data_IF_546935950735
#
_entry.id   IF_546935950735
#
_cell.length_a   1.000
_cell.length_b   1.000
_cell.length_c   1.000
_cell.angle_alpha   90.00
_cell.angle_beta   90.00
_cell.angle_gamma   90.00
#
_symmetry.space_group_name_H-M   'P 1'
#
loop_
_entity.id
_entity.type
_entity.pdbx_description
1 polymer ?
#
# COMPACT_ATOMS: atom_id res chain seq x y z
N UNK A 1 36.24 52.79 -32.59
CA UNK A 1 35.12 52.26 -33.10
C UNK A 1 35.63 50.28 -32.75
N UNK A 2 34.70 50.32 -31.50
CA UNK A 2 34.42 48.56 -31.48
C UNK A 2 33.04 48.72 -31.27
N UNK A 3 32.91 47.77 -32.33
CA UNK A 3 31.87 46.70 -32.79
C UNK A 3 31.14 46.13 -31.82
N UNK A 4 30.31 46.33 -30.69
CA UNK A 4 29.48 45.09 -29.92
C UNK A 4 28.26 44.41 -30.62
N UNK A 5 28.68 43.21 -31.28
CA UNK A 5 27.68 41.95 -31.58
C UNK A 5 26.44 41.86 -30.71
N UNK A 6 25.56 42.59 -30.41
CA UNK A 6 24.44 42.01 -30.09
C UNK A 6 24.08 40.64 -29.99
N UNK A 7 24.30 39.48 -29.17
CA UNK A 7 23.73 38.36 -29.39
C UNK A 7 22.12 38.06 -29.00
N UNK A 8 21.26 38.03 -29.76
CA UNK A 8 19.78 37.62 -29.46
C UNK A 8 19.63 35.97 -29.29
N UNK A 9 19.82 35.75 -28.00
CA UNK A 9 19.27 34.43 -27.54
C UNK A 9 17.59 34.63 -27.51
N UNK A 10 17.26 33.49 -28.77
CA UNK A 10 15.65 33.64 -28.53
C UNK A 10 15.66 32.45 -27.57
N UNK A 11 14.82 33.01 -26.43
CA UNK A 11 14.52 32.36 -25.60
C UNK A 11 12.72 31.92 -25.60
N UNK A 12 12.61 30.36 -26.64
CA UNK A 12 11.62 29.73 -26.93
C UNK A 12 11.22 28.96 -25.86
N UNK A 13 10.37 29.50 -24.93
CA UNK A 13 8.97 29.61 -24.17
C UNK A 13 8.12 28.32 -24.75
N UNK A 14 8.68 27.10 -24.52
CA UNK A 14 7.52 25.76 -25.19
C UNK A 14 6.62 26.33 -23.82
N UNK A 15 5.41 26.92 -23.42
CA UNK A 15 4.27 26.85 -22.83
C UNK A 15 3.89 25.86 -23.29
N UNK A 16 3.81 24.55 -22.30
CA UNK A 16 3.39 23.45 -22.33
C UNK A 16 1.69 23.63 -21.93
N UNK A 17 0.90 23.55 -23.06
CA UNK A 17 -0.43 23.42 -23.12
C UNK A 17 -0.54 22.29 -22.89
N UNK A 18 -0.89 22.56 -21.35
CA UNK A 18 -1.46 21.15 -20.39
C UNK A 18 -2.93 20.95 -21.17
N UNK A 19 -3.34 20.07 -22.54
CA UNK A 19 -4.33 19.56 -22.46
C UNK A 19 -5.26 18.74 -22.26
N UNK A 20 -6.38 19.32 -21.29
CA UNK A 20 -7.44 18.35 -21.12
C UNK A 20 -7.90 17.50 -22.52
N UNK A 21 -8.08 15.80 -22.17
CA UNK A 21 -8.73 15.13 -23.28
C UNK A 21 -9.78 14.02 -22.42
N UNK A 22 -11.04 15.01 -23.09
CA UNK A 22 -11.92 14.11 -22.41
C UNK A 22 -12.11 12.31 -23.53
N UNK A 23 -12.40 11.34 -22.15
CA UNK A 23 -12.32 10.29 -22.99
C UNK A 23 -13.56 10.41 -23.79
N UNK A 24 -14.74 10.59 -24.01
CA UNK A 24 -15.74 10.77 -24.56
C UNK A 24 -15.37 10.88 -26.05
N UNK A 25 -14.37 11.80 -26.26
CA UNK A 25 -14.14 12.47 -27.30
C UNK A 25 -13.49 11.41 -28.50
N UNK A 26 -13.13 10.20 -27.98
CA UNK A 26 -12.39 8.88 -28.04
C UNK A 26 -13.11 7.66 -28.10
N UNK A 27 -14.48 8.20 -27.67
CA UNK A 27 -15.65 7.23 -27.83
C UNK A 27 -16.35 6.47 -26.76
N UNK A 28 -15.62 6.81 -25.53
CA UNK A 28 -15.76 6.29 -24.56
C UNK A 28 -17.74 6.82 -24.07
N UNK A 29 -18.33 6.32 -23.60
CA UNK A 29 -19.75 6.03 -23.36
C UNK A 29 -20.20 6.84 -21.77
N UNK A 30 -19.43 6.17 -21.06
CA UNK A 30 -19.49 6.64 -19.54
C UNK A 30 -20.90 5.69 -18.91
N UNK A 31 -22.03 4.93 -19.73
CA UNK A 31 -23.13 4.51 -19.31
C UNK A 31 -23.18 3.24 -18.38
N UNK A 32 -22.39 2.84 -17.83
CA UNK A 32 -21.76 1.35 -17.15
C UNK A 32 -21.97 0.09 -17.55
N UNK A 33 -22.11 -0.12 -18.68
CA UNK A 33 -22.69 -0.91 -19.30
C UNK A 33 -21.84 -1.31 -20.76
N UNK A 34 -20.84 -0.73 -21.49
CA UNK A 34 -20.19 -0.45 -22.45
C UNK A 34 -19.01 -0.39 -22.21
N UNK A 35 -18.10 -1.10 -22.40
CA UNK A 35 -16.76 -1.51 -21.98
C UNK A 35 -16.00 -0.20 -23.33
N UNK A 36 -15.57 1.02 -21.66
CA UNK A 36 -14.27 2.51 -22.78
C UNK A 36 -13.26 1.94 -22.59
N UNK A 37 -12.74 1.00 -22.73
CA UNK A 37 -11.18 0.54 -22.01
C UNK A 37 -10.42 1.10 -23.18
N UNK A 38 -11.12 0.77 -24.64
CA UNK A 38 -10.19 1.22 -25.64
C UNK A 38 -10.65 2.71 -25.46
N UNK A 39 -11.23 3.30 -25.54
CA UNK A 39 -11.14 4.68 -25.71
C UNK A 39 -10.54 5.38 -24.72
N UNK A 40 -10.58 5.13 -23.41
CA UNK A 40 -9.49 5.70 -21.87
C UNK A 40 -8.18 5.16 -22.75
N UNK A 41 -8.05 4.24 -23.11
CA UNK A 41 -6.37 3.70 -23.28
C UNK A 41 -5.56 4.95 -24.53
N UNK A 42 -7.00 4.97 -26.04
CA UNK A 42 -6.55 5.67 -27.31
C UNK A 42 -6.73 7.49 -26.83
N UNK A 43 -7.05 8.10 -25.04
CA UNK A 43 -6.67 9.36 -24.62
C UNK A 43 -5.54 9.24 -24.44
N UNK A 44 -4.92 8.47 -23.35
CA UNK A 44 -4.11 7.92 -22.86
C UNK A 44 -3.13 8.12 -24.07
N UNK A 45 -2.85 7.29 -24.94
CA UNK A 45 -1.68 7.75 -26.27
C UNK A 45 -1.94 8.74 -26.70
N UNK A 46 -2.97 9.74 -26.92
CA UNK A 46 -2.90 10.87 -27.32
C UNK A 46 -2.29 11.71 -27.11
N UNK A 47 -2.98 12.30 -25.41
CA UNK A 47 -2.10 12.75 -24.39
C UNK A 47 -0.62 12.34 -23.96
N UNK A 48 -0.07 11.30 -24.15
CA UNK A 48 1.03 11.15 -24.25
C UNK A 48 1.99 11.51 -25.34
N UNK A 49 1.49 11.40 -26.74
CA UNK A 49 1.87 11.60 -27.56
C UNK A 49 2.00 13.35 -28.01
N UNK A 50 0.92 14.07 -27.03
CA UNK A 50 0.70 15.42 -27.10
C UNK A 50 2.09 16.23 -26.34
N UNK A 51 2.89 15.09 -25.66
CA UNK A 51 3.84 15.47 -24.53
C UNK A 51 3.28 15.67 -23.54
N UNK A 52 2.04 15.17 -23.06
CA UNK A 52 1.29 15.35 -21.71
C UNK A 52 0.28 15.79 -21.14
N UNK A 53 -0.39 15.84 -20.22
CA UNK A 53 -1.57 16.39 -19.76
C UNK A 53 -2.32 15.63 -19.47
N UNK A 54 -3.96 15.83 -19.48
CA UNK A 54 -4.95 15.40 -18.25
C UNK A 54 -5.77 14.70 -19.25
N UNK A 55 -5.92 13.38 -18.69
CA UNK A 55 -7.53 12.41 -19.39
C UNK A 55 -8.77 12.89 -18.36
N UNK A 56 -9.79 12.75 -18.79
CA UNK A 56 -10.66 13.29 -17.94
C UNK A 56 -11.50 12.31 -17.88
N UNK A 57 -12.07 11.91 -16.73
CA UNK A 57 -14.01 10.64 -16.94
C UNK A 57 -14.26 12.05 -16.00
N UNK A 58 -15.94 12.00 -16.65
CA UNK A 58 -16.93 12.67 -16.38
C UNK A 58 -18.42 12.66 -16.32
N UNK A 59 -19.21 13.10 -15.35
CA UNK A 59 -20.67 12.43 -15.67
C UNK A 59 -20.49 11.09 -15.97
N UNK A 60 -20.27 10.18 -15.47
CA UNK A 60 -20.71 8.86 -15.76
C UNK A 60 -20.09 7.69 -14.93
N UNK A 61 -20.15 6.47 -15.36
CA UNK A 61 -19.84 5.42 -14.96
C UNK A 61 -19.16 4.71 -16.32
N UNK A 62 -17.87 4.37 -16.15
CA UNK A 62 -16.74 4.03 -17.40
C UNK A 62 -16.82 2.84 -16.73
N UNK A 63 -17.15 1.80 -17.46
CA UNK A 63 -17.05 0.41 -17.52
C UNK A 63 -15.77 0.00 -18.11
N UNK A 64 -14.53 -0.27 -17.71
CA UNK A 64 -13.33 -0.92 -18.66
C UNK A 64 -12.39 -2.14 -17.66
N UNK A 65 -11.96 -2.49 -18.40
CA UNK A 65 -10.70 -3.71 -18.50
C UNK A 65 -9.22 -2.93 -17.61
N UNK A 66 -8.62 -3.49 -17.90
CA UNK A 66 -6.77 -2.97 -17.61
C UNK A 66 -6.76 -2.26 -18.94
N UNK A 67 -5.74 -0.76 -18.58
CA UNK A 67 -5.17 0.08 -19.38
C UNK A 67 -3.95 1.02 -18.65
N UNK A 68 -2.87 0.72 -19.56
CA UNK A 68 -1.70 1.40 -18.95
C UNK A 68 -1.63 3.20 -19.15
N UNK A 69 -0.75 3.66 -18.02
CA UNK A 69 -0.40 5.11 -17.96
C UNK A 69 0.52 4.97 -18.23
N UNK A 70 1.05 6.57 -19.10
CA UNK A 70 2.00 7.14 -19.93
C UNK A 70 2.47 7.65 -19.09
N UNK A 71 4.17 8.22 -19.53
CA UNK A 71 4.48 9.47 -18.89
C UNK A 71 3.85 11.04 -19.40
N UNK A 72 3.99 11.49 -18.33
CA UNK A 72 3.25 13.20 -18.42
C UNK A 72 1.60 12.69 -18.43
N UNK A 73 1.04 11.58 -18.16
CA UNK A 73 0.36 11.70 -18.25
C UNK A 73 -0.91 11.81 -16.16
N UNK A 74 -2.18 13.00 -16.54
CA UNK A 74 -2.36 12.71 -15.72
C UNK A 74 -4.52 12.13 -15.99
N UNK A 75 -4.22 10.82 -15.14
CA UNK A 75 -5.67 10.28 -14.79
C UNK A 75 -6.47 10.92 -13.92
N UNK A 76 -7.57 12.09 -14.73
CA UNK A 76 -8.56 12.93 -14.10
C UNK A 76 -9.78 12.10 -13.35
N UNK A 77 -10.40 11.69 -12.62
CA UNK A 77 -11.63 10.65 -12.43
C UNK A 77 -12.64 11.94 -11.57
N UNK A 78 -13.53 12.97 -12.28
CA UNK A 78 -14.24 13.95 -12.03
C UNK A 78 -15.16 13.73 -10.40
N UNK A 79 -15.58 14.20 -9.69
CA UNK A 79 -16.41 13.98 -8.14
C UNK A 79 -17.60 13.22 -8.83
N UNK A 80 -18.06 13.48 -10.56
CA UNK A 80 -19.67 13.09 -10.61
C UNK A 80 -18.98 11.65 -11.37
N UNK A 81 -17.64 11.52 -11.39
CA UNK A 81 -17.39 9.89 -12.23
C UNK A 81 -17.32 8.84 -11.14
N UNK A 82 -17.17 7.62 -11.89
CA UNK A 82 -17.18 6.06 -11.90
C UNK A 82 -16.23 5.33 -12.39
N UNK A 83 -14.85 5.27 -12.51
CA UNK A 83 -14.51 4.30 -13.08
C UNK A 83 -14.49 2.52 -12.51
N UNK A 84 -15.41 1.98 -13.13
CA UNK A 84 -16.07 0.80 -12.92
C UNK A 84 -14.88 -0.70 -13.60
N UNK A 85 -14.29 -1.14 -12.47
CA UNK A 85 -14.00 -2.36 -12.82
C UNK A 85 -14.98 -3.63 -13.81
N UNK A 86 -14.19 -4.16 -15.14
CA UNK A 86 -14.76 -5.53 -15.70
C UNK A 86 -15.25 -6.30 -14.66
N UNK A 87 -16.52 -6.67 -15.22
CA UNK A 87 -16.83 -8.30 -14.28
C UNK A 87 -15.90 -9.54 -14.55
N UNK A 88 -15.41 -8.98 -15.89
CA UNK A 88 -14.97 -10.51 -16.44
C UNK A 88 -13.13 -10.27 -16.43
N UNK A 89 -12.56 -11.11 -15.67
CA UNK A 89 -11.58 -11.65 -15.13
C UNK A 89 -10.47 -11.30 -16.61
N UNK A 90 -10.91 -11.89 -18.08
CA UNK A 90 -10.40 -12.07 -19.02
C UNK A 90 -10.03 -10.43 -19.73
N UNK A 91 -10.54 -9.31 -19.15
CA UNK A 91 -10.39 -8.23 -19.25
C UNK A 91 -9.20 -7.26 -18.49
N UNK A 92 -8.22 -8.41 -17.92
CA UNK A 92 -7.39 -7.94 -16.91
C UNK A 92 -6.15 -8.87 -17.46
N UNK A 93 -5.63 -8.75 -18.51
CA UNK A 93 -4.77 -9.96 -19.32
C UNK A 93 -3.20 -9.71 -18.57
N UNK A 94 -2.36 -10.83 -18.11
CA UNK A 94 -0.86 -9.90 -18.08
C UNK A 94 -0.29 -9.08 -19.23
N UNK A 95 0.31 -8.13 -18.79
CA UNK A 95 1.07 -7.07 -19.47
C UNK A 95 2.15 -7.97 -20.04
N UNK A 96 2.47 -7.46 -21.55
CA UNK A 96 3.48 -7.82 -22.65
C UNK A 96 4.74 -6.77 -22.38
N UNK A 97 5.95 -6.80 -22.76
CA UNK A 97 7.45 -5.83 -23.16
C UNK A 97 7.03 -5.78 -21.51
N UNK A 98 6.79 -5.65 -20.09
CA UNK A 98 7.01 -5.03 -19.16
C UNK A 98 8.75 -5.33 -19.46
N UNK A 99 9.39 -3.81 -19.00
CA UNK A 99 10.62 -3.78 -18.64
C UNK A 99 11.59 -3.87 -16.98
N UNK A 100 10.81 -3.09 -16.47
CA UNK A 100 10.98 -3.01 -14.88
C UNK A 100 11.22 -3.93 -14.41
N UNK A 101 10.26 -4.83 -14.03
CA UNK A 101 10.23 -5.82 -13.48
C UNK A 101 10.03 -7.47 -14.10
N UNK A 102 10.99 -8.46 -13.76
CA UNK A 102 10.59 -9.97 -14.07
C UNK A 102 9.35 -10.86 -13.58
N UNK A 103 8.06 -10.47 -14.26
CA UNK A 103 6.76 -10.66 -13.62
C UNK A 103 6.82 -12.14 -12.82
N UNK A 104 7.26 -13.53 -13.37
CA UNK A 104 7.38 -14.45 -12.59
C UNK A 104 8.33 -14.49 -11.28
N UNK A 105 8.50 -13.37 -11.08
CA UNK A 105 8.75 -13.14 -9.64
C UNK A 105 8.53 -12.38 -8.66
N UNK A 106 7.51 -11.39 -9.52
CA UNK A 106 6.40 -11.10 -8.78
C UNK A 106 5.50 -11.40 -7.70
N UNK A 107 5.14 -11.18 -6.54
CA UNK A 107 4.48 -11.97 -5.88
C UNK A 107 2.98 -12.27 -6.45
N UNK A 108 2.75 -14.06 -6.19
CA UNK A 108 1.80 -14.40 -7.06
C UNK A 108 2.44 -14.68 -8.59
N UNK A 109 3.44 -14.52 -9.05
CA UNK A 109 3.94 -14.81 -10.07
C UNK A 109 2.98 -14.07 -11.37
N UNK A 110 2.57 -12.95 -10.96
CA UNK A 110 1.55 -12.00 -12.11
C UNK A 110 1.88 -10.67 -12.01
N UNK A 111 1.65 -10.16 -13.22
CA UNK A 111 1.59 -8.80 -13.25
C UNK A 111 0.28 -7.91 -13.47
N UNK A 112 -0.62 -8.63 -13.67
CA UNK A 112 -1.96 -8.47 -14.04
C UNK A 112 -2.24 -7.45 -13.05
N UNK A 113 -2.96 -6.28 -13.64
CA UNK A 113 -3.65 -5.30 -12.57
C UNK A 113 -5.33 -4.50 -13.70
N UNK A 114 -5.18 -3.34 -12.83
CA UNK A 114 -6.42 -2.72 -13.74
C UNK A 114 -6.10 -1.41 -14.35
N UNK A 115 -5.21 -0.93 -13.16
CA UNK A 115 -4.68 0.36 -13.58
C UNK A 115 -3.00 0.09 -13.81
N UNK A 116 -2.00 0.06 -15.18
CA UNK A 116 -0.61 0.09 -15.01
C UNK A 116 0.01 1.45 -15.42
N UNK A 117 1.72 1.38 -14.90
CA UNK A 117 2.64 1.72 -15.39
C UNK A 117 3.79 1.06 -15.11
N UNK A 118 4.92 1.21 -16.17
CA UNK A 118 5.83 1.04 -16.46
C UNK A 118 6.93 1.97 -16.54
N UNK A 119 7.97 2.12 -16.03
CA UNK A 119 8.98 3.13 -16.19
C UNK A 119 8.46 4.51 -16.84
N UNK A 120 7.66 4.76 -16.06
CA UNK A 120 6.62 6.00 -16.66
C UNK A 120 7.04 6.83 -15.78
N UNK A 121 7.00 8.53 -16.45
CA UNK A 121 7.76 9.33 -15.35
C UNK A 121 6.66 10.76 -15.48
N UNK A 122 6.40 11.55 -14.27
CA UNK A 122 5.31 12.35 -14.03
C UNK A 122 3.97 12.46 -14.22
N UNK A 123 3.50 11.21 -13.89
CA UNK A 123 2.27 10.42 -13.70
C UNK A 123 1.48 10.47 -12.98
N UNK A 124 0.10 10.64 -12.91
CA UNK A 124 -0.68 10.96 -11.62
C UNK A 124 -2.15 10.68 -11.70
N UNK A 125 -2.81 9.86 -10.58
CA UNK A 125 -4.12 9.91 -10.84
C UNK A 125 -5.36 10.84 -10.13
N UNK A 126 -5.97 11.61 -10.33
CA UNK A 126 -6.41 12.63 -9.55
C UNK A 126 -7.71 12.62 -9.47
N UNK A 127 -8.10 13.86 -9.17
CA UNK A 127 -9.58 14.16 -8.64
C UNK A 127 -10.30 13.68 -7.76
N UNK A 128 -11.79 13.67 -7.37
CA UNK A 128 -12.96 13.28 -6.31
C UNK A 128 -13.67 12.16 -6.56
N UNK A 129 -13.54 11.52 -7.76
CA UNK A 129 -13.87 10.55 -8.23
C UNK A 129 -14.16 9.28 -7.60
N UNK A 130 -14.45 8.02 -8.02
CA UNK A 130 -14.08 6.76 -7.42
C UNK A 130 -13.85 5.57 -8.73
N UNK A 131 -12.59 4.72 -8.06
CA UNK A 131 -12.26 3.62 -8.84
C UNK A 131 -12.84 2.65 -7.97
N UNK A 132 -13.86 1.85 -8.75
CA UNK A 132 -14.76 0.78 -7.94
C UNK A 132 -14.37 -0.50 -8.95
N UNK A 133 -13.52 -0.85 -8.33
CA UNK A 133 -13.05 -2.24 -8.51
C UNK A 133 -13.79 -3.59 -8.83
N UNK A 134 -15.49 -3.25 -8.51
CA UNK A 134 -16.46 -4.38 -8.41
C UNK A 134 -16.36 -5.99 -7.81
N UNK A 135 -15.67 -5.43 -6.71
CA UNK A 135 -15.22 -6.75 -6.45
C UNK A 135 -16.36 -7.97 -5.71
N UNK A 136 -17.64 -7.25 -5.79
CA UNK A 136 -18.34 -8.40 -5.04
C UNK A 136 -18.96 -9.31 -6.36
N UNK A 137 -18.15 -9.11 -7.54
CA UNK A 137 -17.90 -10.00 -9.30
C UNK A 137 -17.38 -10.97 -8.90
N UNK A 138 -16.10 -11.06 -8.17
CA UNK A 138 -14.96 -11.79 -7.89
C UNK A 138 -14.88 -12.59 -6.31
N UNK A 139 -15.61 -12.11 -5.77
CA UNK A 139 -15.85 -13.36 -4.19
C UNK A 139 -17.41 -14.11 -4.19
N UNK A 140 -17.09 -14.44 -3.31
CA UNK A 140 -18.43 -15.05 -2.91
C UNK A 140 -18.82 -15.45 -1.13
N UNK A 141 -19.91 -15.23 -0.65
CA UNK A 141 -19.68 -15.75 0.78
C UNK A 141 -19.72 -17.40 1.06
N UNK A 142 -18.68 -17.82 2.25
CA UNK A 142 -17.89 -18.91 2.31
C UNK A 142 -19.55 -19.65 3.44
N UNK A 143 -19.33 -21.23 3.05
CA UNK A 143 -20.05 -22.17 3.40
C UNK A 143 -19.96 -22.00 4.97
N UNK A 144 -18.74 -22.04 5.55
CA UNK A 144 -18.48 -21.78 6.83
C UNK A 144 -17.79 -20.36 7.07
N UNK A 145 -18.45 -19.82 8.11
CA UNK A 145 -17.13 -18.54 8.12
C UNK A 145 -16.50 -18.89 8.85
N UNK A 146 -17.13 -19.82 9.75
CA UNK A 146 -16.00 -19.34 11.62
C UNK A 146 -14.82 -20.08 11.57
N UNK A 147 -13.70 -20.43 10.33
CA UNK A 147 -12.29 -20.51 9.95
C UNK A 147 -11.28 -19.38 9.95
N UNK A 148 -12.24 -18.34 9.46
CA UNK A 148 -10.99 -17.41 9.15
C UNK A 148 -11.14 -16.17 9.39
N UNK A 149 -11.99 -15.54 9.89
CA UNK A 149 -12.81 -14.35 10.10
C UNK A 149 -13.55 -13.33 9.13
N UNK A 150 -12.69 -14.13 7.89
CA UNK A 150 -13.51 -13.50 6.61
C UNK A 150 -14.72 -13.91 6.53
N UNK A 151 -15.76 -13.32 5.97
CA UNK A 151 -16.81 -13.73 5.29
C UNK A 151 -16.94 -14.05 4.01
N UNK A 152 -16.31 -13.65 3.74
CA UNK A 152 -16.39 -13.74 2.00
C UNK A 152 -14.31 -14.71 1.61
N UNK A 153 -14.71 -15.58 0.58
CA UNK A 153 -13.63 -15.88 -0.62
C UNK A 153 -13.91 -15.44 -1.75
N UNK A 154 -12.40 -15.79 -2.60
CA UNK A 154 -12.36 -15.83 -3.91
C UNK A 154 -13.55 -16.65 -4.53
N UNK A 155 -14.05 -16.32 -5.85
CA UNK A 155 -14.55 -17.38 -6.40
C UNK A 155 -13.53 -17.92 -7.29
N UNK A 156 -12.20 -17.72 -8.00
CA UNK A 156 -11.18 -18.36 -8.46
C UNK A 156 -10.34 -18.20 -7.55
N UNK A 157 -9.15 -19.59 -7.69
CA UNK A 157 -7.76 -19.66 -7.77
C UNK A 157 -7.10 -18.54 -7.43
N UNK A 158 -6.21 -18.33 -5.99
CA UNK A 158 -5.32 -17.03 -5.96
C UNK A 158 -4.71 -16.96 -7.47
N UNK A 159 -4.35 -17.24 -8.35
CA UNK A 159 -3.42 -17.25 -9.12
C UNK A 159 -4.49 -17.27 -10.86
N UNK A 160 -5.36 -17.18 -10.64
CA UNK A 160 -6.52 -17.07 -11.83
C UNK A 160 -7.03 -15.39 -11.58
N UNK A 161 -7.25 -14.97 -10.24
CA UNK A 161 -7.55 -13.65 -9.89
C UNK A 161 -6.78 -12.66 -9.89
N UNK A 162 -7.37 -11.67 -10.00
CA UNK A 162 -6.20 -10.05 -10.22
C UNK A 162 -5.70 -9.75 -9.13
N UNK A 163 -4.24 -10.00 -8.97
CA UNK A 163 -3.50 -9.57 -7.79
C UNK A 163 -3.54 -8.20 -6.82
N UNK A 164 -3.56 -7.14 -7.81
CA UNK A 164 -3.37 -5.68 -6.92
C UNK A 164 -4.36 -5.17 -8.28
N UNK A 165 -4.81 -4.14 -7.91
CA UNK A 165 -5.36 -2.89 -8.70
C UNK A 165 -4.41 -2.11 -9.45
N UNK A 166 -4.09 -1.00 -8.77
CA UNK A 166 -2.97 -0.13 -9.27
C UNK A 166 -1.69 -0.72 -9.07
N UNK A 167 -0.74 -0.65 -10.44
CA UNK A 167 1.14 -1.30 -10.23
C UNK A 167 1.59 -0.07 -11.05
N UNK A 168 2.34 0.60 -10.56
CA UNK A 168 3.53 1.35 -10.86
C UNK A 168 4.78 0.68 -10.37
N UNK A 169 5.69 0.59 -11.26
CA UNK A 169 6.53 -0.28 -11.68
C UNK A 169 7.84 0.88 -12.43
N UNK A 170 8.66 1.45 -11.36
CA UNK A 170 10.04 1.71 -11.92
C UNK A 170 9.53 3.18 -12.51
N UNK A 171 8.67 4.00 -11.90
CA UNK A 171 8.01 5.24 -11.92
C UNK A 171 8.60 6.38 -11.23
N UNK A 172 8.67 7.41 -11.91
CA UNK A 172 8.76 8.55 -10.92
C UNK A 172 8.25 9.97 -10.92
N UNK A 173 8.15 10.58 -10.11
CA UNK A 173 7.55 11.79 -10.28
C UNK A 173 5.90 11.65 -10.32
N UNK A 174 5.43 10.12 -9.50
CA UNK A 174 4.17 9.60 -8.67
C UNK A 174 3.24 10.66 -7.97
N UNK A 175 2.61 11.05 -8.45
CA UNK A 175 1.33 11.44 -7.90
C UNK A 175 -0.35 10.81 -7.80
N UNK A 176 -0.77 10.55 -6.36
CA UNK A 176 -1.95 10.14 -6.45
C UNK A 176 -2.68 11.24 -5.49
N UNK A 177 -3.98 11.39 -5.99
CA UNK A 177 -5.13 12.73 -4.95
C UNK A 177 -6.15 12.50 -4.90
N UNK A 178 -6.61 12.88 -3.83
CA UNK A 178 -8.28 12.58 -3.41
C UNK A 178 -9.26 11.65 -4.04
N UNK A 179 -8.39 10.84 -4.62
CA UNK A 179 -9.38 9.51 -5.27
C UNK A 179 -9.92 8.25 -4.02
N UNK A 180 -11.25 7.85 -4.35
CA UNK A 180 -11.73 6.99 -4.02
C UNK A 180 -11.54 5.48 -4.59
N UNK A 181 -11.18 4.35 -3.99
CA UNK A 181 -10.80 3.28 -4.19
C UNK A 181 -11.78 2.28 -3.35
N UNK A 182 -12.56 1.55 -4.14
CA UNK A 182 -13.40 0.71 -3.19
C UNK A 182 -13.89 -0.95 -4.04
N UNK A 183 -14.18 -1.33 -3.75
CA UNK A 183 -14.55 -2.79 -3.63
C UNK A 183 -13.45 -3.24 -4.24
N UNK A 184 -12.90 -3.56 -3.73
CA UNK A 184 -11.50 -4.40 -4.50
C UNK A 184 -11.70 -6.35 -3.99
N UNK A 185 -10.86 -6.68 -5.12
CA UNK A 185 -11.67 -8.21 -5.69
C UNK A 185 -10.91 -9.07 -5.20
N UNK A 186 -10.10 -8.63 -3.72
CA UNK A 186 -9.08 -9.49 -3.01
C UNK A 186 -7.73 -9.80 -3.74
N UNK A 187 -7.29 -8.51 -4.15
CA UNK A 187 -6.20 -8.11 -4.53
C UNK A 187 -5.88 -7.05 -3.74
N UNK A 188 -4.32 -6.40 -4.09
CA UNK A 188 -3.90 -5.49 -3.04
C UNK A 188 -4.45 -4.03 -3.70
N UNK A 189 -4.64 -2.79 -3.24
CA UNK A 189 -4.97 -1.43 -4.09
C UNK A 189 -4.27 -1.17 -4.83
N UNK A 190 -3.15 -0.56 -4.05
CA UNK A 190 -2.01 0.09 -4.92
C UNK A 190 -0.85 -0.17 -4.41
N UNK A 191 0.32 -0.78 -5.43
CA UNK A 191 0.88 -1.19 -5.64
C UNK A 191 2.33 -0.57 -6.26
N UNK A 192 3.15 0.27 -5.42
CA UNK A 192 4.27 1.22 -5.86
C UNK A 192 5.08 0.37 -5.90
N UNK A 193 6.31 0.03 -6.75
CA UNK A 193 7.20 -0.81 -7.15
C UNK A 193 8.98 0.01 -7.56
N UNK A 194 9.83 0.03 -6.68
CA UNK A 194 10.91 0.74 -6.92
C UNK A 194 10.74 2.39 -7.88
N UNK A 195 9.43 2.98 -7.29
CA UNK A 195 9.00 4.19 -7.43
C UNK A 195 9.97 5.40 -6.78
N UNK A 196 10.00 6.32 -7.65
CA UNK A 196 10.98 7.55 -6.72
C UNK A 196 9.90 9.04 -6.77
N UNK A 197 10.07 9.70 -6.08
CA UNK A 197 10.03 10.79 -5.61
C UNK A 197 7.83 10.72 -5.52
N UNK A 198 7.31 9.76 -4.98
CA UNK A 198 5.65 9.85 -4.83
C UNK A 198 4.90 10.87 -3.95
N UNK A 199 4.06 11.27 -4.73
CA UNK A 199 2.91 11.79 -3.37
C UNK A 199 1.79 11.08 -3.50
N UNK A 200 1.45 10.61 -2.24
CA UNK A 200 0.07 10.43 -2.16
C UNK A 200 -0.65 11.35 -1.27
N UNK A 201 -1.53 11.64 -1.81
CA UNK A 201 -2.55 12.65 -0.30
C UNK A 201 -3.87 12.84 -0.68
N UNK A 202 -5.03 12.71 0.23
CA UNK A 202 -6.22 12.33 0.15
C UNK A 202 -6.96 11.54 -0.02
N UNK A 203 -6.26 10.65 -0.59
CA UNK A 203 -6.35 8.73 -0.92
C UNK A 203 -7.61 8.66 0.10
N UNK A 204 -8.48 7.79 -0.18
CA UNK A 204 -9.61 7.17 0.55
C UNK A 204 -9.66 6.01 -0.17
N UNK A 205 -9.19 4.82 0.99
CA UNK A 205 -9.39 3.19 0.14
C UNK A 205 -10.51 2.98 1.27
N UNK A 206 -11.65 2.02 0.79
CA UNK A 206 -12.81 1.88 1.50
C UNK A 206 -13.21 1.27 0.63
N UNK A 207 -12.78 -0.26 1.32
CA UNK A 207 -13.27 -1.73 0.91
C UNK A 207 -13.60 -2.39 1.92
N UNK A 208 -14.35 -3.44 1.71
CA UNK A 208 -15.31 -4.27 2.40
C UNK A 208 -14.04 -4.70 3.03
N UNK A 209 -13.60 -4.76 4.41
CA UNK A 209 -12.90 -5.42 5.19
C UNK A 209 -13.46 -6.98 5.27
N UNK A 210 -14.29 -7.49 4.92
CA UNK A 210 -14.22 -8.73 5.22
C UNK A 210 -13.63 -9.49 3.60
N UNK A 211 -13.65 -9.58 2.72
CA UNK A 211 -12.92 -9.59 1.64
C UNK A 211 -11.31 -9.95 1.69
N UNK A 212 -11.27 -10.90 1.12
CA UNK A 212 -9.26 -11.44 0.85
C UNK A 212 -8.60 -10.82 0.45
N UNK A 213 -7.26 -10.23 1.25
CA UNK A 213 -5.94 -9.85 0.74
C UNK A 213 -5.93 -8.19 0.07
N UNK A 214 -7.15 -7.63 0.87
CA UNK A 214 -7.58 -6.87 0.12
C UNK A 214 -7.20 -5.59 0.68
N UNK A 215 -6.06 -5.50 0.57
CA UNK A 215 -4.47 -4.83 1.36
C UNK A 215 -4.75 -3.26 0.93
N UNK A 216 -4.09 -2.16 1.35
CA UNK A 216 -4.56 -0.60 1.27
C UNK A 216 -3.55 -0.50 0.03
N UNK A 217 -2.11 0.35 0.53
CA UNK A 217 -1.05 0.90 0.16
C UNK A 217 0.26 0.29 0.07
N UNK A 218 0.68 -0.69 -0.60
CA UNK A 218 2.50 -0.80 -0.42
C UNK A 218 3.34 -0.01 -1.10
N UNK A 219 4.09 0.35 -0.26
CA UNK A 219 5.34 0.87 -0.67
C UNK A 219 6.69 -0.19 -0.99
N UNK A 220 6.72 -0.31 -1.78
CA UNK A 220 8.14 -1.24 -1.98
C UNK A 220 8.76 -1.15 -3.01
N UNK A 221 10.28 -1.27 -2.46
CA UNK A 221 11.51 -0.69 -2.99
C UNK A 221 11.61 1.15 -3.44
N UNK A 222 10.66 1.53 -2.45
CA UNK A 222 10.62 3.07 -2.98
C UNK A 222 11.31 4.33 -1.96
N UNK A 223 11.79 5.10 -2.63
CA UNK A 223 12.54 5.90 -2.19
C UNK A 223 11.39 7.79 -2.27
N UNK A 224 11.88 8.80 -1.12
CA UNK A 224 10.77 9.78 -1.44
C UNK A 224 9.39 9.91 -1.45
N UNK A 225 8.95 9.36 -0.83
CA UNK A 225 7.76 8.91 -0.40
C UNK A 225 6.78 9.93 0.77
N UNK A 226 6.21 10.26 0.00
CA UNK A 226 5.04 11.35 1.58
C UNK A 226 3.27 10.82 1.05
N UNK A 227 3.03 10.30 1.90
CA UNK A 227 1.32 9.89 2.41
C UNK A 227 0.90 10.69 3.26
N UNK A 228 -0.29 11.54 2.72
CA UNK A 228 -0.70 12.44 4.29
C UNK A 228 -2.49 12.51 3.72
N UNK A 229 -2.62 12.87 4.77
CA UNK A 229 -4.61 12.99 4.57
C UNK A 229 -5.21 11.85 4.26
N UNK A 230 -4.91 10.78 4.43
CA UNK A 230 -5.67 9.16 3.59
C UNK A 230 -6.40 8.75 5.04
N UNK A 231 -7.36 8.50 4.22
CA UNK A 231 -8.62 7.52 5.20
C UNK A 231 -8.45 5.75 4.82
N UNK A 232 -8.09 4.87 5.37
CA UNK A 232 -7.81 3.94 4.24
C UNK A 232 -8.84 2.32 5.79
N UNK A 233 -9.19 2.01 4.60
CA UNK A 233 -10.02 0.88 5.75
C UNK A 233 -9.89 -0.55 4.76
N UNK A 234 -9.55 -1.84 5.23
CA UNK A 234 -8.43 -2.56 4.26
C UNK A 234 -8.96 -3.68 5.09
N UNK A 235 -9.19 -4.90 4.48
CA UNK A 235 -9.55 -6.43 5.07
C UNK A 235 -7.90 -7.26 5.51
N UNK A 236 -7.04 -6.48 5.04
CA UNK A 236 -5.70 -7.20 5.00
C UNK A 236 -4.94 -5.66 5.45
N UNK A 237 -3.80 -6.13 5.07
CA UNK A 237 -3.14 -4.42 5.84
C UNK A 237 -3.12 -2.97 5.17
N UNK A 238 -2.96 -2.22 5.95
CA UNK A 238 -3.78 -1.04 5.53
C UNK A 238 -2.10 0.07 4.55
N UNK A 239 -0.92 -0.08 5.14
CA UNK A 239 -0.12 0.68 4.85
C UNK A 239 1.18 -0.12 5.22
N UNK A 240 1.78 -0.55 4.02
CA UNK A 240 2.76 -1.38 3.49
C UNK A 240 4.37 -1.09 3.35
N UNK A 241 5.42 -0.87 4.12
CA UNK A 241 6.66 -0.39 3.24
C UNK A 241 7.55 -1.67 3.39
N UNK A 242 8.62 -1.97 2.24
CA UNK A 242 8.74 -3.24 1.71
C UNK A 242 10.05 -3.00 1.24
N UNK A 243 10.90 -3.50 1.06
CA UNK A 243 12.53 -4.24 -0.13
C UNK A 243 12.26 -5.04 -0.62
N UNK A 244 11.02 -5.72 -0.95
CA UNK A 244 11.62 -6.91 -1.91
C UNK A 244 11.51 -6.87 -3.49
N UNK A 245 13.03 -7.22 -3.20
CA UNK A 245 13.45 -6.85 -5.05
C UNK A 245 13.62 -8.06 -5.43
N UNK A 246 12.85 -8.91 -5.11
CA UNK A 246 13.11 -9.98 -6.16
C UNK A 246 12.58 -10.13 -7.82
N UNK A 247 11.78 -9.44 -7.87
CA UNK A 247 11.47 -8.95 -9.56
C UNK A 247 12.49 -8.03 -9.98
N UNK A 248 13.08 -7.26 -9.49
CA UNK A 248 14.12 -6.23 -9.99
C UNK A 248 15.41 -7.47 -10.24
N UNK A 249 16.21 -5.83 -11.26
CA UNK A 249 17.30 -6.64 -11.55
C UNK A 249 18.57 -6.55 -10.76
N UNK A 250 18.49 -5.53 -9.46
CA UNK A 250 19.18 -5.20 -8.36
C UNK A 250 18.48 -4.92 -7.50
N UNK A 251 19.27 -5.37 -6.13
CA UNK A 251 18.67 -4.90 -4.64
C UNK A 251 18.43 -3.24 -4.48
N UNK A 252 17.20 -3.26 -4.17
CA UNK A 252 16.57 -1.84 -3.51
C UNK A 252 16.34 -1.37 -2.56
N UNK A 253 16.48 -0.50 -2.10
CA UNK A 253 16.12 -0.20 -0.47
C UNK A 253 14.35 0.45 -0.67
N UNK A 254 13.64 0.29 0.30
CA UNK A 254 12.41 1.33 0.46
C UNK A 254 12.72 2.28 1.70
N UNK A 255 12.73 3.31 1.41
CA UNK A 255 14.01 4.31 2.23
C UNK A 255 13.22 6.02 1.94
N UNK A 256 13.30 6.54 2.76
CA UNK A 256 12.36 8.15 2.95
C UNK A 256 11.09 8.57 3.03
N UNK A 257 10.72 7.16 3.52
CA UNK A 257 9.22 7.76 3.45
C UNK A 257 8.21 7.79 4.83
N UNK A 258 7.76 8.90 4.50
CA UNK A 258 7.03 9.50 5.52
C UNK A 258 5.31 9.77 5.18
N UNK A 259 4.60 9.02 6.47
CA UNK A 259 3.29 9.15 6.75
C UNK A 259 2.54 9.80 7.62
N UNK A 260 1.66 10.80 7.21
CA UNK A 260 0.91 11.31 8.35
C UNK A 260 -0.62 11.96 8.15
N UNK A 261 -1.35 12.27 9.31
CA UNK A 261 -2.54 12.54 9.34
C UNK A 261 -3.47 11.55 8.63
N UNK A 262 -3.46 10.35 9.03
CA UNK A 262 -4.33 9.09 8.15
C UNK A 262 -4.59 9.02 9.38
N UNK A 263 -6.14 8.36 9.07
CA UNK A 263 -7.29 7.50 9.46
C UNK A 263 -6.82 6.22 9.14
N UNK A 264 -7.12 5.15 9.91
CA UNK A 264 -6.81 3.40 9.80
C UNK A 264 -7.74 2.60 10.21
N UNK A 265 -8.50 1.57 9.43
CA UNK A 265 -9.25 0.93 10.20
C UNK A 265 -8.87 -0.55 9.08
N UNK A 266 -8.33 -1.80 9.47
CA UNK A 266 -7.85 -2.73 9.24
C UNK A 266 -8.18 -4.18 9.81
N UNK A 267 -8.58 -5.18 9.08
CA UNK A 267 -8.61 -6.36 9.45
C UNK A 267 -7.31 -7.20 9.71
N UNK A 268 -5.55 -6.82 9.59
CA UNK A 268 -4.83 -7.12 9.72
C UNK A 268 -3.78 -6.22 10.34
N UNK A 269 -3.07 -5.71 9.53
CA UNK A 269 -1.98 -4.70 10.53
C UNK A 269 -2.09 -3.28 9.52
N UNK A 270 -2.17 -2.42 11.15
CA UNK A 270 -2.64 -1.16 10.21
C UNK A 270 -1.54 -0.71 9.95
N UNK A 271 -0.14 -0.62 10.09
CA UNK A 271 1.20 -0.34 9.41
C UNK A 271 2.21 -1.81 9.69
N UNK A 272 2.52 -2.07 8.69
CA UNK A 272 3.31 -3.00 8.43
C UNK A 272 4.88 -3.05 7.91
N UNK A 273 5.95 -3.30 8.66
CA UNK A 273 7.61 -3.01 8.09
C UNK A 273 7.83 -4.31 7.76
N UNK A 274 8.43 -4.66 6.61
CA UNK A 274 8.96 -5.62 6.11
C UNK A 274 8.20 -6.85 5.85
N UNK A 275 8.52 -8.11 5.34
CA UNK A 275 8.36 -9.12 5.42
C UNK A 275 9.31 -10.32 5.70
N UNK A 276 9.43 -11.72 4.69
CA UNK A 276 10.21 -12.52 4.80
C UNK A 276 11.27 -12.14 3.84
N UNK A 277 12.49 -11.80 4.39
CA UNK A 277 13.50 -11.70 3.21
C UNK A 277 13.44 -10.49 2.71
N UNK A 278 13.06 -9.69 2.94
CA UNK A 278 13.09 -8.18 2.37
C UNK A 278 14.45 -7.52 2.58
N UNK A 279 15.32 -6.63 1.48
CA UNK A 279 16.17 -6.04 1.77
C UNK A 279 16.26 -4.73 2.91
N UNK A 280 16.76 -3.72 2.27
CA UNK A 280 17.12 -2.61 2.84
C UNK A 280 16.03 -1.47 3.69
N UNK A 281 14.98 -1.76 4.77
CA UNK A 281 13.85 -0.26 4.93
C UNK A 281 14.80 0.69 6.04
N UNK A 282 14.93 1.72 5.78
CA UNK A 282 14.79 2.72 6.82
C UNK A 282 15.13 4.40 6.59
N UNK A 283 15.02 4.88 7.30
CA UNK A 283 14.78 6.39 7.48
C UNK A 283 13.33 7.10 6.66
N UNK A 284 12.15 5.91 7.75
CA UNK A 284 10.97 6.31 7.71
C UNK A 284 10.13 6.63 9.02
N UNK A 285 9.00 7.64 8.78
CA UNK A 285 8.24 8.57 9.43
C UNK A 285 7.16 8.42 9.55
N UNK A 286 6.41 7.85 10.55
CA UNK A 286 4.95 8.13 10.74
C UNK A 286 4.31 8.76 11.93
N UNK A 287 3.33 9.75 11.25
CA UNK A 287 3.26 10.58 12.67
C UNK A 287 1.77 10.58 12.33
N UNK A 288 0.69 11.61 13.52
CA UNK A 288 -0.39 11.85 13.45
C UNK A 288 -1.38 10.94 12.99
N UNK A 289 -1.31 9.71 13.28
CA UNK A 289 -1.98 9.03 13.09
C UNK A 289 -3.53 8.03 14.11
N UNK A 290 -4.37 7.74 13.26
CA UNK A 290 -5.60 7.99 14.40
C UNK A 290 -5.96 5.88 13.63
N UNK A 291 -5.90 4.91 14.75
CA UNK A 291 -6.10 3.47 14.35
C UNK A 291 -7.61 3.16 14.67
N UNK A 292 -8.13 2.42 14.45
CA UNK A 292 -9.49 2.09 15.14
C UNK A 292 -10.14 0.25 14.24
N UNK A 293 -10.49 -0.42 14.93
CA UNK A 293 -11.14 -1.35 14.56
C UNK A 293 -10.13 -2.15 13.78
N UNK A 294 -8.99 -2.58 14.19
CA UNK A 294 -7.77 -2.92 13.78
C UNK A 294 -7.33 -3.76 14.78
N UNK A 295 -6.74 -4.90 14.30
CA UNK A 295 -6.23 -6.43 14.39
C UNK A 295 -5.14 -5.98 14.94
N UNK A 296 -3.70 -5.53 14.18
CA UNK A 296 -2.78 -5.37 14.62
C UNK A 296 -2.35 -3.75 14.54
N UNK A 297 -2.20 -2.94 15.94
CA UNK A 297 -1.92 -1.54 15.49
C UNK A 297 -0.56 -1.40 13.93
N UNK A 298 1.16 -1.47 14.93
CA UNK A 298 1.82 -1.42 13.86
C UNK A 298 2.69 -2.94 13.86
N UNK A 299 2.67 -3.46 13.20
CA UNK A 299 3.72 -4.81 12.69
C UNK A 299 5.13 -4.56 11.93
N UNK A 300 5.98 -5.02 12.64
CA UNK A 300 7.56 -5.55 12.08
C UNK A 300 7.63 -7.06 12.42
N UNK A 301 7.24 -7.63 11.60
CA UNK A 301 7.51 -9.23 11.64
C UNK A 301 8.38 -9.45 10.47
N UNK A 302 9.16 -10.49 10.73
CA UNK A 302 9.89 -11.10 10.17
C UNK A 302 9.68 -12.87 10.29
N UNK A 303 8.99 -13.10 9.40
CA UNK A 303 8.37 -14.73 9.69
C UNK A 303 8.98 -15.75 8.71
N UNK A 304 9.34 -17.28 9.05
CA UNK A 304 9.41 -17.92 8.35
C UNK A 304 8.06 -18.46 7.83
N UNK A 305 7.75 -18.33 6.31
CA UNK A 305 6.81 -18.74 5.94
C UNK A 305 7.48 -19.82 4.91
N UNK A 306 7.52 -21.32 4.80
CA UNK A 306 7.91 -21.55 3.68
C UNK A 306 6.78 -22.17 2.22
N UNK A 307 7.65 -21.68 1.26
CA UNK A 307 7.13 -21.70 -0.18
C UNK A 307 6.15 -20.33 -0.19
N UNK A 308 6.40 -19.23 0.50
CA UNK A 308 5.48 -18.24 0.24
C UNK A 308 6.12 -17.70 -0.96
N UNK A 309 5.42 -17.01 -2.40
CA UNK A 309 5.63 -16.82 -3.36
C UNK A 309 5.88 -15.20 -3.08
N UNK A 310 5.32 -14.71 -1.93
CA UNK A 310 6.39 -12.96 -1.59
C UNK A 310 7.84 -13.28 -1.26
N UNK A 311 8.22 -14.41 -0.98
CA UNK A 311 9.47 -14.52 -0.08
C UNK A 311 10.83 -13.57 -1.23
N UNK A 312 11.22 -12.68 -0.63
CA UNK A 312 12.43 -11.91 -0.75
C UNK A 312 13.88 -13.12 -0.93
N UNK A 313 14.46 -12.27 -1.04
CA UNK A 313 16.04 -12.86 -1.38
C UNK A 313 16.94 -12.54 -0.64
N UNK A 314 16.81 -11.36 0.68
CA UNK A 314 17.99 -10.45 0.90
C UNK A 314 18.05 -10.78 2.43
N UNK A 315 18.66 -10.45 3.12
CA UNK A 315 19.02 -9.86 4.39
C UNK A 315 18.64 -9.19 5.09
N UNK A 316 17.49 -9.19 5.75
CA UNK A 316 16.22 -7.65 6.06
C UNK A 316 17.38 -6.92 7.12
N UNK A 317 17.47 -5.48 6.57
CA UNK A 317 17.84 -4.47 7.39
C UNK A 317 16.72 -3.66 7.95
N UNK A 318 15.89 -3.35 8.86
CA UNK A 318 15.08 -2.24 9.03
C UNK A 318 15.36 -1.03 10.12
N UNK A 319 15.90 0.17 10.04
CA UNK A 319 16.61 0.99 10.69
C UNK A 319 16.33 2.44 10.39
N UNK A 320 16.16 3.60 11.91
CA UNK A 320 15.90 4.29 12.04
C UNK A 320 14.19 4.65 11.42
N UNK A 321 13.75 3.97 12.10
CA UNK A 321 12.25 4.38 11.89
C UNK A 321 11.54 5.03 12.90
N UNK A 322 10.95 6.01 13.24
CA UNK A 322 10.14 6.82 14.02
C UNK A 322 8.50 6.95 14.01
N UNK A 323 7.62 6.19 15.25
CA UNK A 323 6.54 6.54 15.16
C UNK A 323 5.86 7.82 16.62
N UNK A 324 5.24 8.64 16.07
CA UNK A 324 5.15 9.71 16.86
C UNK A 324 3.77 10.48 16.89
N UNK A 325 2.87 10.75 17.91
CA UNK A 325 1.58 10.93 18.01
C UNK A 325 0.47 9.98 17.32
N UNK A 326 0.16 8.46 17.59
CA UNK A 326 -0.45 7.57 17.13
C UNK A 326 -1.34 7.47 18.36
N UNK A 327 -2.74 7.71 18.05
CA UNK A 327 -4.07 7.24 19.20
C UNK A 327 -4.19 5.71 18.46
N UNK A 328 -4.28 4.83 19.09
CA UNK A 328 -5.17 3.17 18.79
C UNK A 328 -6.33 2.99 20.10
N UNK A 329 -7.21 2.90 19.40
CA UNK A 329 -9.16 2.61 20.17
C UNK A 329 -9.59 1.47 19.19
N UNK A 330 -9.26 0.34 20.16
CA UNK A 330 -10.09 -1.04 19.16
C UNK A 330 -9.17 -1.57 18.95
N UNK A 331 -7.49 -1.98 19.59
CA UNK A 331 -6.70 -2.98 18.50
C UNK A 331 -7.06 -4.57 19.45
N UNK A 332 -7.72 -5.21 18.47
CA UNK A 332 -8.04 -6.58 18.43
C UNK A 332 -6.79 -7.82 19.14
N UNK A 333 -6.07 -7.17 18.88
CA UNK A 333 -4.49 -8.15 18.97
C UNK A 333 -3.54 -7.20 19.74
N UNK A 334 -2.38 -6.68 19.06
CA UNK A 334 -1.21 -6.45 19.47
C UNK A 334 -1.32 -4.66 19.37
N UNK A 335 -0.85 -3.42 20.04
CA UNK A 335 -0.82 -2.20 19.41
C UNK A 335 0.57 -2.10 18.73
N UNK A 336 1.96 -2.78 18.78
CA UNK A 336 2.80 -3.28 18.33
C UNK A 336 3.45 -4.57 17.91
N UNK A 337 3.63 -5.31 17.07
CA UNK A 337 4.27 -6.41 16.94
C UNK A 337 5.26 -6.61 16.06
N UNK A 338 6.59 -6.37 17.36
CA UNK A 338 7.98 -6.64 16.54
C UNK A 338 8.41 -7.56 16.84
N UNK A 339 8.38 -9.14 15.58
CA UNK A 339 8.98 -10.09 16.00
C UNK A 339 10.07 -10.78 14.93
N UNK A 340 11.07 -11.17 15.32
CA UNK A 340 12.22 -12.09 14.25
C UNK A 340 11.81 -13.47 14.46
N UNK A 341 11.53 -13.91 13.17
CA UNK A 341 11.55 -16.01 13.08
C UNK A 341 12.63 -16.24 13.98
N UNK A 342 12.38 -17.02 14.75
CA UNK A 342 13.95 -17.96 15.05
C UNK A 342 14.36 -19.14 13.81
N UNK A 343 13.51 -19.32 12.75
CA UNK A 343 14.11 -19.95 11.77
C UNK A 343 15.19 -19.32 11.05
N UNK A 344 16.56 -20.33 10.74
CA UNK A 344 17.34 -19.45 9.79
C UNK A 344 17.50 -19.34 8.56
N UNK A 345 16.16 -19.80 8.21
CA UNK A 345 15.68 -19.19 6.62
C UNK A 345 15.20 -17.78 6.80
N UNK A 346 14.72 -17.85 7.94
CA UNK A 346 14.42 -15.65 7.59
C UNK A 346 16.10 -14.89 8.03
N UNK A 347 16.26 -14.65 7.03
CA UNK A 347 17.68 -13.50 6.75
C UNK A 347 17.49 -12.76 7.53
N UNK A 348 18.39 -11.94 8.59
CA UNK A 348 17.93 -10.73 9.12
C UNK A 348 19.36 -10.22 9.18
N UNK A 349 19.84 -8.97 8.99
CA UNK A 349 20.81 -8.10 9.09
C UNK A 349 21.05 -7.89 10.93
N UNK A 350 19.54 -6.73 10.54
CA UNK A 350 19.17 -6.21 11.99
C UNK A 350 17.73 -5.42 12.04
N UNK A 351 17.20 -5.14 12.99
CA UNK A 351 16.35 -4.50 13.53
C UNK A 351 16.63 -3.44 14.58
N UNK A 352 16.77 -2.43 14.09
CA UNK A 352 17.56 -1.48 15.18
C UNK A 352 17.31 0.25 15.10
N UNK A 353 17.07 0.94 15.94
CA UNK A 353 16.81 2.31 16.52
C UNK A 353 15.46 2.55 15.41
N UNK A 354 14.53 2.36 16.46
CA UNK A 354 12.96 2.04 16.20
C UNK A 354 12.92 3.18 17.09
N UNK A 355 12.04 4.44 17.05
CA UNK A 355 11.79 4.97 18.28
C UNK A 355 10.06 5.69 17.99
N UNK A 356 9.48 4.76 19.25
CA UNK A 356 7.68 5.38 19.63
C UNK A 356 7.93 6.30 20.57
N UNK A 357 6.67 7.43 20.00
CA UNK A 357 7.09 8.83 21.54
C UNK A 357 5.56 9.08 20.98
N UNK A 358 4.51 9.48 22.37
CA UNK A 358 3.23 10.01 22.24
C UNK A 358 2.27 8.89 21.30
N UNK A 359 2.85 7.84 22.12
CA UNK A 359 2.11 6.27 21.44
C UNK A 359 0.95 5.99 22.37
N UNK A 360 -0.37 6.06 22.06
CA UNK A 360 -1.41 5.72 23.09
C UNK A 360 -2.41 4.42 22.67
N UNK A 361 -2.57 3.46 23.07
CA UNK A 361 -3.05 2.47 22.69
C UNK A 361 -4.39 1.78 23.78
N UNK A 362 -5.25 1.67 23.43
CA UNK A 362 -5.72 0.11 23.96
C UNK A 362 -6.42 -0.96 23.01
N UNK A 363 -5.87 -2.02 23.64
CA UNK A 363 -5.54 -3.02 22.97
C UNK A 363 -5.92 -4.33 23.61
N UNK A 364 -6.61 -5.45 23.02
CA UNK A 364 -6.47 -6.62 23.67
C UNK A 364 -5.51 -7.78 24.82
N UNK A 365 -3.95 -6.81 24.08
CA UNK A 365 -2.82 -7.89 23.87
C UNK A 365 -1.67 -6.49 24.36
N UNK A 366 -0.81 -6.46 25.04
CA UNK A 366 0.27 -5.44 25.06
C UNK A 366 1.15 -5.84 23.99
N UNK A 367 2.95 -4.76 23.79
CA UNK A 367 2.82 -4.91 22.94
C UNK A 367 3.66 -6.26 23.09
N UNK A 368 4.08 -6.74 21.83
CA UNK A 368 5.20 -8.66 21.25
C UNK A 368 6.19 -7.73 20.57
N UNK A 369 7.18 -7.56 21.64
CA UNK A 369 8.33 -7.77 21.00
C UNK A 369 9.89 -8.48 21.44
N UNK A 370 10.26 -9.62 20.02
CA UNK A 370 10.80 -10.32 20.14
C UNK A 370 11.70 -10.21 19.22
N UNK A 371 13.36 -10.25 19.80
CA UNK A 371 13.96 -10.53 18.44
C UNK A 371 14.29 -12.59 18.26
N UNK A 372 15.61 -12.71 18.43
CA UNK A 372 16.13 -13.83 18.71
C UNK A 372 17.39 -14.62 18.87
N UNK A 373 17.58 -15.53 19.73
CA UNK A 373 19.53 -15.58 19.66
C UNK A 373 19.98 -15.09 18.59
N UNK A 374 21.23 -14.36 18.58
CA UNK A 374 22.03 -14.02 17.24
C UNK A 374 21.69 -12.94 16.56
N UNK A 375 20.11 -12.34 16.37
CA UNK A 375 19.71 -10.90 15.70
C UNK A 375 18.62 -10.59 16.82
N UNK A 376 19.31 -9.73 18.12
CA UNK A 376 18.08 -9.43 18.91
C UNK A 376 18.37 -7.86 18.12
N UNK A 377 16.74 -7.15 18.26
CA UNK A 377 15.95 -6.14 18.34
C UNK A 377 17.13 -5.27 19.11
N UNK A 378 17.47 -3.77 18.10
CA UNK A 378 18.41 -3.28 19.30
C UNK A 378 17.92 -1.98 19.05
N UNK A 379 18.12 -1.12 20.45
CA UNK A 379 17.92 0.19 20.33
C UNK A 379 16.42 0.89 20.24
N UNK A 380 15.56 0.27 21.00
CA UNK A 380 14.40 0.24 20.90
C UNK A 380 13.75 1.02 21.92
N UNK A 381 13.24 2.36 21.20
CA UNK A 381 12.80 3.53 22.99
C UNK A 381 11.34 3.62 22.28
N UNK A 382 10.83 3.76 23.78
CA UNK A 382 9.19 4.51 24.18
C UNK A 382 9.45 5.67 24.97
N UNK A 383 8.68 6.72 24.33
CA UNK A 383 8.83 7.72 25.36
C UNK A 383 6.91 8.56 24.92
N UNK A 384 6.99 8.79 26.37
CA UNK A 384 5.68 9.32 26.58
C UNK A 384 4.69 8.99 26.01
N UNK A 385 4.59 7.30 25.86
CA UNK A 385 3.72 5.92 25.94
C UNK A 385 2.88 5.44 26.60
N UNK A 386 1.37 4.93 26.40
CA UNK A 386 0.79 4.21 27.05
C UNK A 386 0.26 3.34 25.97
N UNK A 387 0.63 2.00 26.92
CA UNK A 387 -0.39 1.02 26.02
C UNK A 387 -1.14 0.18 27.25
N UNK A 388 -2.54 0.58 26.81
CA UNK A 388 -3.74 0.18 27.90
C UNK A 388 -4.36 -1.70 27.41
N UNK A 389 -4.00 -2.47 27.96
CA UNK A 389 -4.70 -3.77 27.96
C UNK A 389 -6.02 -3.70 28.87
N UNK A 390 -7.21 -4.15 27.28
CA UNK A 390 -8.64 -4.14 28.51
C UNK A 390 -9.35 -5.36 27.80
N UNK A 391 -9.96 -5.39 28.59
CA UNK A 391 -10.65 -7.40 28.65
C UNK A 391 -11.69 -7.44 26.95
N UNK A 392 -11.90 -8.32 26.64
CA UNK A 392 -12.97 -8.51 25.68
C UNK A 392 -14.31 -7.89 25.71
N UNK A 393 -14.72 -7.77 26.93
CA UNK A 393 -15.86 -6.90 27.21
C UNK A 393 -15.47 -5.32 27.01
N UNK A 394 -14.83 -4.81 27.27
CA UNK A 394 -14.27 -3.33 26.61
C UNK A 394 -14.35 -3.24 25.40
N UNK A 395 -13.90 -4.48 24.00
CA UNK A 395 -13.53 -3.88 23.14
C UNK A 395 -14.78 -5.32 22.12
N UNK A 396 -16.53 -5.12 22.49
CA UNK A 396 -16.82 -5.78 21.75
C UNK A 396 -16.80 -6.03 19.50
N UNK A 397 -17.04 -7.09 19.80
CA UNK A 397 -16.93 -7.18 18.17
C UNK A 397 -15.28 -7.97 18.04
N UNK A 398 -14.76 -8.32 18.71
CA UNK A 398 -12.96 -9.43 18.51
C UNK A 398 -13.66 -10.21 17.79
N UNK A 399 -15.03 -11.14 18.41
CA UNK A 399 -15.24 -12.42 17.68
C UNK A 399 -14.70 -12.19 16.24
N UNK A 400 -15.31 -10.90 15.30
CA UNK A 400 -15.49 -10.77 13.93
C UNK A 400 -13.71 -11.09 13.57
N UNK A 401 -13.06 -10.41 14.06
CA UNK A 401 -11.31 -10.79 13.63
C UNK A 401 -11.22 -12.04 13.95
N UNK A 402 -11.64 -13.22 14.56
CA UNK A 402 -11.66 -14.59 14.44
C UNK A 402 -10.28 -14.79 14.75
N UNK A 403 -10.17 -16.24 15.65
CA UNK A 403 -8.57 -16.37 15.67
C UNK A 403 -7.54 -16.95 14.50
N UNK A 404 -8.31 -16.21 13.26
CA UNK A 404 -7.44 -16.57 11.81
C UNK A 404 -6.69 -15.26 12.33
N UNK A 405 -6.44 -14.34 12.47
CA UNK A 405 -5.81 -13.46 12.69
C UNK A 405 -4.35 -13.80 13.53
N UNK A 406 -4.14 -14.36 13.29
CA UNK A 406 -2.20 -15.16 13.01
C UNK A 406 -1.79 -15.20 14.28
N UNK A 407 -2.50 -16.27 14.59
CA UNK A 407 -2.10 -16.35 16.55
C UNK A 407 -2.04 -15.28 17.43
N UNK A 408 -3.49 -15.30 18.37
CA UNK A 408 -3.27 -14.10 19.26
C UNK A 408 -2.06 -15.21 20.38
N UNK A 409 -1.04 -14.66 19.66
CA UNK A 409 0.06 -14.83 21.05
C UNK A 409 -0.05 -14.06 22.14
N UNK A 410 -1.16 -14.22 22.96
CA UNK A 410 -1.45 -13.79 24.19
C UNK A 410 -0.50 -14.00 25.16
N UNK A 411 0.68 -12.81 24.94
CA UNK A 411 1.65 -13.42 25.38
C UNK A 411 2.82 -11.77 25.10
N UNK A 412 2.29 -11.08 26.42
CA UNK A 412 3.46 -10.19 26.59
C UNK A 412 4.87 -10.30 26.45
N UNK A 413 5.66 -10.17 25.52
CA UNK A 413 6.89 -10.66 25.27
C UNK A 413 8.48 -9.26 25.49
N UNK A 414 9.03 -9.11 26.22
CA UNK A 414 10.05 -8.47 25.48
C UNK A 414 10.91 -9.10 25.47
N UNK A 415 11.71 -10.05 25.61
CA UNK A 415 12.70 -10.65 24.74
C UNK A 415 14.31 -10.49 23.65
N UNK A 416 15.01 -10.70 24.31
CA UNK A 416 16.28 -11.02 23.14
C UNK A 416 16.19 -9.18 22.45
N UNK A 417 16.57 -8.36 23.42
CA UNK A 417 16.60 -6.98 22.69
C UNK A 417 17.62 -6.19 23.38
N UNK A 418 18.44 -6.01 22.78
CA UNK A 418 19.44 -4.79 23.25
C UNK A 418 19.04 -3.18 23.19
N UNK A 419 19.83 -3.02 24.32
CA UNK A 419 19.63 -1.20 24.12
C UNK A 419 17.97 -0.70 24.14
N UNK A 420 17.42 -1.35 25.29
CA UNK A 420 16.14 -0.93 25.35
C UNK A 420 16.10 0.25 26.16
N UNK A 421 15.11 1.21 25.82
CA UNK A 421 14.95 1.80 26.83
C UNK A 421 13.39 2.90 26.75
N UNK A 422 12.99 3.11 27.73
CA UNK A 422 11.50 4.10 28.43
C UNK A 422 11.55 5.21 28.93
N UNK A 423 10.72 5.93 28.64
CA UNK A 423 10.69 7.52 29.27
C UNK A 423 9.42 7.40 29.43
N UNK A 424 9.06 7.92 30.65
CA UNK A 424 7.48 8.35 31.09
C UNK A 424 6.05 7.56 30.22
N UNK A 425 6.32 5.75 29.82
CA UNK A 425 6.03 5.12 29.19
C UNK A 425 4.96 4.07 30.63
N UNK A 426 4.32 3.65 30.22
CA UNK A 426 3.06 2.97 30.93
C UNK A 426 2.99 1.17 29.68
N UNK A 427 2.65 0.27 30.68
CA UNK A 427 1.79 -0.91 29.80
C UNK A 427 1.08 -1.04 30.82
N UNK A 428 -0.37 -0.89 31.19
CA UNK A 428 -1.09 -1.01 32.26
C UNK A 428 -1.66 -2.29 31.87
N UNK A 429 -1.64 -3.34 32.29
CA UNK A 429 -2.03 -4.54 32.43
C UNK A 429 -3.70 -4.37 33.58
N UNK A 430 -4.76 -5.27 33.05
CA UNK A 430 -5.86 -5.50 34.20
C UNK A 430 -5.47 -5.64 35.26
#
# INVERSE_FOLDING_TARGET
MKHFALCAVAIFAFASVCGAFDVRDFGAKGDGTTKDTAAIQAAIDKCASAGGGRIVLSNGVFLSGAFQLKSGVDLHIDRTARLLASPDIADFPEWTGVKHVKSENLPRGRNACFIFADEAKGISISGEGTIDCNGHCHVKEKSDPNWTGLRYERKLPLNKTLPRVVFFAGCSDVKISDVTLTNSPGGWGYWLHDCDRVQVRGLKILVNVEYPNNDGLHINCCRDVTVSDCIIESGDDSIIVRANSRSLAENKPCERVVVNNCTIRCWANGIRLGWVNDGVIRNCSFSNIVMHDTSTGICIMLPDIPNNPDYGRESTLIENVTFNGIQMDGIYAHPLRAVISPSKRTLVTAVRDIRFSNVHAKALELPLVSGRPGNPLKRFSFTDCTFRKVSDAELPGWERHGPAVWERVRKTTFEHIEDFTYTNTRFDAP
#
